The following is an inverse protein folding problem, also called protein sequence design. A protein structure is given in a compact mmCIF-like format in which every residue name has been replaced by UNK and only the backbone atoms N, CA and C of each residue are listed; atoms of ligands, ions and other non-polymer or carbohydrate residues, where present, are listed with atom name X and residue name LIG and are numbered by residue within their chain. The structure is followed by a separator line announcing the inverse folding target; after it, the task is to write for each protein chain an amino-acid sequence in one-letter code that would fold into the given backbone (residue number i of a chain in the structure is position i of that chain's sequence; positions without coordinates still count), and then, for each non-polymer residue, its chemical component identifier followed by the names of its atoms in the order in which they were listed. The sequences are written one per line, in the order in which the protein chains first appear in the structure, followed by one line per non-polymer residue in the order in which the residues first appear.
data_IF_658129006995
#
_entry.id   IF_658129006995
#
_cell.length_a   1.000
_cell.length_b   1.000
_cell.length_c   1.000
_cell.angle_alpha   90.00
_cell.angle_beta   90.00
_cell.angle_gamma   90.00
#
_symmetry.space_group_name_H-M   'P 1'
#
loop_
_entity.id
_entity.type
_entity.pdbx_description
1 polymer ?
#
# COMPACT_ATOMS: atom_id res chain seq x y z
N UNK A 1 -11.02 28.92 11.92
CA UNK A 1 -11.38 27.49 10.59
C UNK A 1 -13.34 27.05 11.16
N UNK A 2 -13.85 26.88 9.76
CA UNK A 2 -15.50 26.80 9.89
C UNK A 2 -15.70 25.27 10.53
N UNK A 3 -16.68 25.37 11.24
CA UNK A 3 -17.30 24.18 12.16
C UNK A 3 -17.17 22.86 11.25
N UNK A 4 -17.63 23.09 9.36
CA UNK A 4 -17.37 22.09 8.59
C UNK A 4 -15.89 21.45 8.57
N UNK A 5 -15.13 22.38 8.75
CA UNK A 5 -13.56 21.44 8.54
C UNK A 5 -13.13 21.25 10.12
N UNK A 6 -13.86 21.32 11.06
CA UNK A 6 -13.45 21.09 12.45
C UNK A 6 -14.27 19.77 12.36
N UNK A 7 -15.46 19.23 12.08
CA UNK A 7 -15.91 17.93 11.61
C UNK A 7 -14.96 17.38 10.31
N UNK A 8 -14.80 17.73 9.06
CA UNK A 8 -14.00 17.01 8.81
C UNK A 8 -12.74 16.35 9.40
N UNK A 9 -11.64 17.40 10.20
CA UNK A 9 -10.64 16.86 11.11
C UNK A 9 -10.87 15.62 11.76
N UNK A 10 -12.01 15.91 12.59
CA UNK A 10 -12.30 15.00 13.50
C UNK A 10 -12.32 13.43 13.53
N UNK A 11 -13.27 13.54 11.81
CA UNK A 11 -13.12 12.13 11.06
C UNK A 11 -12.18 12.08 10.13
N UNK A 12 -10.94 12.72 9.98
CA UNK A 12 -9.80 12.47 8.89
C UNK A 12 -8.76 11.61 10.83
N UNK A 13 -8.92 12.48 11.77
CA UNK A 13 -8.41 11.50 12.66
C UNK A 13 -8.84 10.08 13.37
N UNK A 14 -10.29 10.06 13.41
CA UNK A 14 -10.71 8.75 13.67
C UNK A 14 -10.29 8.12 12.44
N UNK A 15 -10.50 8.13 10.97
CA UNK A 15 -9.60 7.28 10.12
C UNK A 15 -8.81 7.08 10.37
N UNK A 16 -7.73 7.76 10.48
CA UNK A 16 -6.13 7.43 10.80
C UNK A 16 -5.93 6.79 11.84
N UNK A 17 -6.76 6.87 13.09
CA UNK A 17 -6.25 6.23 13.80
C UNK A 17 -6.72 4.65 13.38
N UNK A 18 -7.74 4.26 13.11
CA UNK A 18 -7.99 3.31 12.26
C UNK A 18 -6.80 2.35 11.11
N UNK A 19 -6.52 3.48 10.41
CA UNK A 19 -5.72 3.19 9.34
C UNK A 19 -4.59 2.75 10.26
N UNK A 20 -3.84 3.49 11.04
CA UNK A 20 -3.01 2.96 11.62
C UNK A 20 -3.04 1.67 12.53
N UNK A 21 -4.13 1.75 13.42
CA UNK A 21 -4.06 0.49 13.95
C UNK A 21 -3.86 -0.89 13.12
N UNK A 22 -5.04 -0.75 12.36
CA UNK A 22 -5.15 -2.01 11.49
C UNK A 22 -3.70 -2.31 10.70
N UNK A 23 -2.50 -1.11 10.43
CA UNK A 23 -1.70 -1.26 10.02
C UNK A 23 -0.60 -2.16 11.43
N UNK A 24 -0.12 -1.35 12.25
CA UNK A 24 0.33 -1.47 13.53
C UNK A 24 0.05 -3.20 13.51
N UNK A 25 -1.06 -4.18 13.45
CA UNK A 25 -1.09 -4.98 13.30
C UNK A 25 -0.53 -6.17 11.96
N UNK A 26 -0.63 -5.25 11.51
CA UNK A 26 -0.17 -6.31 10.00
C UNK A 26 1.23 -7.26 10.22
N UNK A 27 2.56 -6.66 11.14
CA UNK A 27 3.47 -7.68 11.43
C UNK A 27 3.48 -8.59 11.70
N UNK A 28 2.18 -8.08 13.12
CA UNK A 28 2.09 -9.60 14.24
C UNK A 28 1.44 -11.00 12.81
N UNK A 29 0.32 -10.30 11.90
CA UNK A 29 -0.16 -11.24 11.31
C UNK A 29 1.00 -12.10 10.48
N UNK A 30 1.69 -11.67 9.75
CA UNK A 30 2.73 -12.00 8.99
C UNK A 30 3.53 -12.88 10.07
N UNK A 31 4.00 -12.72 11.09
CA UNK A 31 4.81 -13.46 11.59
C UNK A 31 4.40 -14.36 12.03
N UNK A 32 3.01 -14.37 12.55
CA UNK A 32 2.02 -15.98 12.52
C UNK A 32 2.24 -16.53 11.29
N UNK A 33 1.91 -16.10 10.38
CA UNK A 33 2.53 -17.17 9.11
C UNK A 33 3.54 -17.28 8.84
N UNK A 34 4.71 -17.17 9.87
CA UNK A 34 6.58 -17.28 9.21
C UNK A 34 6.52 -18.36 8.92
N UNK A 35 5.80 -19.22 8.86
CA UNK A 35 5.80 -20.97 8.07
C UNK A 35 5.60 -20.80 6.58
N UNK A 36 5.24 -19.98 6.07
CA UNK A 36 4.69 -19.57 5.09
C UNK A 36 5.34 -18.97 4.08
N UNK A 37 5.90 -18.80 2.53
CA UNK A 37 7.01 -18.20 1.85
C UNK A 37 6.72 -16.81 1.93
N UNK A 38 7.20 -15.70 1.94
CA UNK A 38 6.96 -14.30 1.85
C UNK A 38 5.90 -14.02 0.53
N UNK A 39 6.58 -14.80 -0.74
CA UNK A 39 6.19 -15.04 -1.95
C UNK A 39 4.85 -15.06 -2.19
N UNK A 40 4.56 -16.38 -1.51
CA UNK A 40 3.14 -16.83 -1.56
C UNK A 40 2.45 -15.59 -0.49
N UNK A 41 2.26 -15.33 0.28
CA UNK A 41 2.11 -14.78 1.16
C UNK A 41 1.50 -12.90 0.67
N UNK A 42 2.36 -12.92 -0.57
CA UNK A 42 1.96 -11.52 -1.47
C UNK A 42 1.05 -12.14 -2.41
N UNK A 43 1.27 -13.13 -3.34
CA UNK A 43 0.66 -13.90 -4.52
C UNK A 43 -1.14 -13.93 -4.32
N UNK A 44 -0.85 -14.11 -2.49
CA UNK A 44 -2.38 -14.55 -2.50
C UNK A 44 -2.77 -12.80 -2.18
N UNK A 45 -2.36 -11.43 -1.31
CA UNK A 45 -2.46 -10.46 -1.20
C UNK A 45 -3.15 -9.47 -2.72
N UNK A 46 -2.09 -9.70 -3.64
CA UNK A 46 -2.30 -9.32 -4.85
C UNK A 46 -3.72 -9.94 -5.70
N UNK A 47 -3.76 -11.75 -5.58
CA UNK A 47 -5.00 -12.23 -6.29
C UNK A 47 -6.42 -11.53 -5.65
N UNK A 48 -6.66 -11.47 -4.36
CA UNK A 48 -7.50 -11.63 -3.37
C UNK A 48 -7.97 -9.87 -3.56
N UNK A 49 -6.47 -8.74 -3.70
CA UNK A 49 -6.40 -7.62 -4.02
C UNK A 49 -7.65 -7.41 -5.46
N UNK A 50 -7.07 -7.94 -6.43
CA UNK A 50 -7.27 -8.01 -7.89
C UNK A 50 -8.80 -8.42 -8.03
N UNK A 51 -9.23 -9.37 -6.87
CA UNK A 51 -10.83 -9.84 -6.93
C UNK A 51 -11.29 -8.86 -6.55
N UNK A 52 -11.08 -8.28 -5.47
CA UNK A 52 -11.93 -7.15 -5.19
C UNK A 52 -12.08 -6.10 -5.34
N UNK A 53 -10.92 -5.75 -6.29
CA UNK A 53 -10.78 -4.10 -7.29
C UNK A 53 -11.73 -4.68 -8.56
N UNK A 54 -11.46 -5.93 -8.90
CA UNK A 54 -12.57 -6.65 -10.02
C UNK A 54 -13.99 -5.96 -9.71
N UNK A 55 -14.54 -7.03 -8.83
CA UNK A 55 -15.72 -6.49 -8.41
C UNK A 55 -16.56 -5.20 -7.93
N UNK A 56 -15.21 -4.43 -7.07
CA UNK A 56 -15.85 -2.63 -7.19
C UNK A 56 -15.98 -2.28 -8.29
N UNK A 57 -14.90 -2.43 -9.36
CA UNK A 57 -14.79 -1.74 -10.84
C UNK A 57 -16.16 -2.25 -11.60
N UNK A 58 -17.04 -3.32 -11.20
CA UNK A 58 -17.66 -3.63 -12.20
C UNK A 58 -19.25 -3.26 -11.83
N UNK A 59 -19.23 -3.05 -10.67
CA UNK A 59 -20.34 -2.79 -9.64
C UNK A 59 -20.19 -0.62 -10.25
N UNK A 60 -18.90 -0.16 -9.89
CA UNK A 60 -18.88 1.10 -10.70
C UNK A 60 -18.95 0.94 -11.86
N UNK A 61 -19.42 0.32 -12.68
CA UNK A 61 -19.54 0.34 -14.00
C UNK A 61 -17.87 1.02 -14.79
N UNK A 62 -16.85 1.37 -14.10
CA UNK A 62 -15.29 2.23 -14.64
C UNK A 62 -14.79 0.94 -15.55
N UNK A 63 -15.33 0.37 -16.19
CA UNK A 63 -14.07 -0.68 -17.35
C UNK A 63 -14.07 0.18 -18.47
N UNK A 64 -14.43 1.34 -19.03
CA UNK A 64 -14.19 2.48 -19.97
C UNK A 64 -12.91 2.84 -19.35
N UNK A 65 -12.52 3.11 -18.44
CA UNK A 65 -11.18 3.99 -17.67
C UNK A 65 -10.03 2.76 -18.07
N UNK A 66 -10.30 1.81 -17.72
CA UNK A 66 -9.55 0.49 -17.52
C UNK A 66 -8.98 0.50 -18.51
N UNK A 67 -9.99 0.47 -19.80
CA UNK A 67 -9.70 0.09 -21.31
C UNK A 67 -8.88 1.18 -21.63
N UNK A 68 -9.18 2.05 -21.08
CA UNK A 68 -8.16 3.48 -22.00
C UNK A 68 -6.91 3.59 -21.47
N UNK A 69 -6.90 3.02 -20.09
CA UNK A 69 -5.33 3.13 -19.54
C UNK A 69 -4.80 1.73 -20.00
N UNK A 70 -5.13 0.38 -20.55
CA UNK A 70 -4.39 -0.45 -21.14
C UNK A 70 -4.44 -0.17 -22.76
N UNK A 71 -4.77 0.54 -23.06
CA UNK A 71 -4.28 1.01 -24.78
C UNK A 71 -3.24 2.16 -24.72
N UNK A 72 -2.92 2.78 -22.92
CA UNK A 72 -1.70 3.39 -23.06
C UNK A 72 -0.83 3.22 -23.15
N UNK A 73 0.14 3.09 -23.78
CA UNK A 73 1.53 2.09 -23.67
C UNK A 73 2.54 2.96 -22.36
N UNK A 74 2.52 4.46 -22.56
CA UNK A 74 2.88 5.45 -21.31
C UNK A 74 2.39 5.33 -20.12
N UNK A 75 0.97 5.34 -19.89
CA UNK A 75 0.53 5.20 -18.58
C UNK A 75 0.82 3.46 -17.80
N UNK A 76 0.77 2.27 -19.00
CA UNK A 76 1.08 1.23 -18.58
C UNK A 76 2.78 1.23 -18.19
N UNK A 77 3.60 1.62 -18.89
CA UNK A 77 4.92 1.39 -18.42
C UNK A 77 5.01 2.07 -16.86
N UNK A 78 4.26 2.98 -16.61
CA UNK A 78 4.29 3.30 -15.30
C UNK A 78 3.61 2.65 -14.50
N UNK A 79 2.27 1.98 -14.51
CA UNK A 79 1.82 1.50 -13.70
C UNK A 79 2.59 -0.15 -13.17
N UNK A 80 3.25 -0.63 -14.07
CA UNK A 80 4.47 -1.92 -14.45
C UNK A 80 5.54 -1.11 -13.48
N UNK A 81 6.21 -0.34 -13.72
CA UNK A 81 7.14 0.07 -12.71
C UNK A 81 6.60 0.82 -11.62
N UNK A 82 5.86 0.91 -11.08
CA UNK A 82 5.32 1.30 -9.79
C UNK A 82 4.29 -0.31 -9.57
N UNK A 83 4.00 -0.97 -9.48
CA UNK A 83 3.49 -2.11 -9.18
C UNK A 83 4.97 -2.66 -8.42
N UNK A 84 5.50 -3.43 -9.44
CA UNK A 84 6.78 -3.84 -9.21
C UNK A 84 8.16 -3.53 -7.63
N UNK A 85 8.01 -1.76 -8.16
CA UNK A 85 8.39 -1.07 -6.98
C UNK A 85 7.68 -1.11 -5.56
N UNK A 86 6.55 -1.32 -5.66
CA UNK A 86 5.46 -0.97 -4.19
C UNK A 86 5.80 -2.90 -4.28
N UNK A 87 5.13 -4.00 -5.06
CA UNK A 87 5.53 -5.58 -4.87
C UNK A 87 7.08 -5.78 -4.13
N UNK A 88 8.07 -5.49 -4.45
CA UNK A 88 9.13 -5.20 -4.13
C UNK A 88 9.71 -4.74 -2.48
N UNK A 89 8.96 -3.66 -2.48
CA UNK A 89 8.73 -3.55 -1.27
C UNK A 89 7.78 -3.68 -0.05
N UNK A 90 7.10 -4.71 -0.54
CA UNK A 90 6.47 -5.15 0.18
C UNK A 90 7.01 -6.92 0.60
N UNK A 91 7.63 -7.20 -0.34
CA UNK A 91 7.82 -8.40 -0.27
C UNK A 91 9.48 -8.46 0.56
N UNK A 92 10.17 -7.66 0.52
CA UNK A 92 10.79 -7.02 1.78
C UNK A 92 10.15 -6.80 3.15
N UNK A 93 9.29 -6.39 2.97
CA UNK A 93 8.67 -6.17 4.61
C UNK A 93 8.29 -7.44 4.99
N UNK A 94 7.68 -8.18 4.26
CA UNK A 94 7.21 -9.43 4.80
C UNK A 94 8.41 -10.08 5.52
N UNK A 95 9.05 -10.33 4.16
CA UNK A 95 10.63 -11.24 4.69
C UNK A 95 10.98 -10.82 5.81
N UNK A 96 11.83 -9.14 6.00
CA UNK A 96 12.29 -8.56 7.12
C UNK A 96 11.38 -8.71 8.52
N UNK A 97 10.28 -9.14 8.47
CA UNK A 97 9.27 -9.07 9.40
C UNK A 97 9.33 -10.88 10.16
N UNK A 98 9.68 -11.69 9.07
CA UNK A 98 9.53 -13.50 8.85
C UNK A 98 10.97 -13.63 9.88
N UNK A 99 11.88 -12.93 9.11
CA UNK A 99 13.12 -13.16 9.84
C UNK A 99 14.04 -12.26 10.90
N UNK A 100 12.75 -11.19 11.35
CA UNK A 100 12.95 -10.93 13.05
C UNK A 100 13.83 -9.22 12.32
N UNK A 101 13.88 -9.51 11.26
CA UNK A 101 14.69 -7.49 11.01
C UNK A 101 13.52 -6.46 11.18
N UNK A 102 12.41 -7.04 12.25
CA UNK A 102 11.42 -5.97 12.11
C UNK A 102 12.13 -4.46 12.30
N UNK A 103 12.93 -4.36 13.32
CA UNK A 103 13.23 -2.79 13.80
C UNK A 103 13.58 -2.27 12.54
N UNK A 104 14.70 -3.24 11.69
CA UNK A 104 15.25 -2.52 10.60
C UNK A 104 14.63 -1.77 9.54
N UNK A 105 13.31 -2.90 8.97
CA UNK A 105 12.33 -2.49 8.27
C UNK A 105 11.63 -1.26 8.94
N UNK A 106 11.24 -0.91 10.01
CA UNK A 106 10.52 -0.07 10.55
C UNK A 106 11.40 0.99 10.54
N UNK A 107 12.88 1.53 10.88
CA UNK A 107 14.26 2.50 10.59
C UNK A 107 13.85 2.92 8.86
N UNK A 108 13.64 1.80 8.05
CA UNK A 108 13.45 2.17 6.89
C UNK A 108 12.06 3.05 6.52
N UNK A 109 11.38 2.62 7.20
CA UNK A 109 10.12 3.60 7.26
C UNK A 109 9.93 4.95 7.90
N UNK A 110 10.89 4.99 8.81
CA UNK A 110 11.10 6.61 9.30
C UNK A 110 12.09 7.10 8.36
N UNK A 111 12.78 6.60 7.64
CA UNK A 111 13.40 7.51 6.43
C UNK A 111 12.79 8.27 5.41
N UNK A 112 11.52 6.94 5.32
CA UNK A 112 10.92 7.72 4.19
C UNK A 112 9.91 9.07 3.67
N UNK A 113 10.15 9.89 5.42
CA UNK A 113 9.52 11.65 5.02
C UNK A 113 10.96 12.26 4.85
N UNK A 114 11.74 11.95 5.03
CA UNK A 114 12.97 12.60 4.83
C UNK A 114 13.19 12.38 3.17
N UNK A 115 13.06 11.37 2.67
CA UNK A 115 13.44 11.48 1.39
C UNK A 115 12.27 12.09 0.71
N UNK A 116 10.85 11.93 1.08
CA UNK A 116 10.04 12.76 0.55
C UNK A 116 10.32 14.53 0.15
N UNK A 117 10.90 14.93 1.90
CA UNK A 117 11.67 16.33 1.75
C UNK A 117 12.13 16.83 1.27
N UNK A 118 13.62 15.95 0.92
CA UNK A 118 14.51 16.30 0.28
C UNK A 118 14.20 16.21 -1.47
N UNK A 119 13.32 15.40 -1.87
CA UNK A 119 12.36 15.14 -3.48
C UNK A 119 11.65 16.80 -2.98
N UNK A 120 10.69 16.78 -2.52
CA UNK A 120 9.96 17.96 -2.52
C UNK A 120 10.71 19.57 -2.68
N UNK A 121 11.80 19.57 -2.33
CA UNK A 121 13.13 20.81 -2.74
C UNK A 121 13.92 20.54 -3.37
N UNK A 122 13.77 19.76 -4.30
CA UNK A 122 14.63 19.63 -5.41
C UNK A 122 13.60 19.37 -6.74
N UNK A 123 12.24 19.31 -6.59
CA UNK A 123 11.22 19.58 -7.89
C UNK A 123 10.29 20.39 -7.34
#
# INVERSE_FOLDING_TARGET
MSLEEQQRAKQGVLLAIGAYTMWGIAPIYFKALSSVSPLEILSHRVIWSFVLLTVLLHFGRRWRSVRDVLHSKKKMGYLVTTALLVGINWLIFIWAVNANHMLDASLGYYINPLINVILGMLF
#
